data_IF_415686494026
#
_entry.id   IF_415686494026
#
_cell.length_a   1.000
_cell.length_b   1.000
_cell.length_c   1.000
_cell.angle_alpha   90.00
_cell.angle_beta   90.00
_cell.angle_gamma   90.00
#
_symmetry.space_group_name_H-M   'P 1'
#
loop_
_entity.id
_entity.type
_entity.pdbx_description
1 polymer ?
#
# COMPACT_ATOMS: atom_id res chain seq x y z
N UNK A 1 8.83 17.23 3.66
CA UNK A 1 8.08 16.12 4.15
C UNK A 1 7.68 15.75 2.98
N UNK A 2 7.66 14.74 2.74
CA UNK A 2 7.21 14.31 1.69
C UNK A 2 6.31 12.95 1.71
N UNK A 3 5.06 12.79 1.16
CA UNK A 3 4.07 11.85 1.34
C UNK A 3 3.68 11.23 -0.28
N UNK A 4 3.16 9.68 0.27
CA UNK A 4 3.07 8.51 -0.74
C UNK A 4 2.43 7.78 0.14
N UNK A 5 1.53 7.50 -0.94
CA UNK A 5 0.62 6.18 -0.97
C UNK A 5 1.08 5.19 -1.89
N UNK A 6 1.19 3.84 -1.59
CA UNK A 6 1.25 3.11 -2.38
C UNK A 6 0.31 2.03 -2.56
N UNK A 7 -0.08 1.57 -3.48
CA UNK A 7 -1.19 0.58 -3.63
C UNK A 7 -1.18 -1.06 -4.22
N UNK A 8 -1.43 -2.05 -3.68
CA UNK A 8 -1.54 -3.12 -4.71
C UNK A 8 -2.50 -3.95 -4.44
N UNK A 9 -2.84 -5.16 -5.62
CA UNK A 9 -3.55 -5.95 -5.58
C UNK A 9 -3.43 -7.42 -4.72
N UNK A 10 -2.16 -7.45 -4.53
CA UNK A 10 -1.85 -8.53 -3.39
C UNK A 10 -0.83 -8.15 -1.98
N UNK A 11 -0.86 -8.74 -1.44
CA UNK A 11 -0.30 -7.96 -0.12
C UNK A 11 1.10 -8.87 -0.17
N UNK A 12 1.84 -9.51 -0.58
CA UNK A 12 3.14 -9.79 -0.51
C UNK A 12 3.51 -8.79 -1.84
N UNK A 13 3.02 -8.16 -2.81
CA UNK A 13 3.64 -7.31 -3.70
C UNK A 13 3.13 -5.55 -2.54
N UNK A 14 2.15 -5.68 -2.11
CA UNK A 14 2.74 -4.14 -1.04
C UNK A 14 3.80 -4.07 0.41
N UNK A 15 3.91 -5.49 0.65
CA UNK A 15 4.93 -5.85 1.66
C UNK A 15 6.84 -5.34 0.58
N UNK A 16 6.72 -5.89 -0.68
CA UNK A 16 7.95 -5.86 -1.16
C UNK A 16 8.08 -4.15 -1.37
N UNK A 17 7.11 -3.32 -2.28
CA UNK A 17 7.38 -2.26 -2.45
C UNK A 17 7.73 -1.19 -0.74
N UNK A 18 7.12 -1.67 0.45
CA UNK A 18 7.33 -1.36 1.68
C UNK A 18 8.41 -1.41 2.25
N UNK A 19 9.20 -2.51 1.53
CA UNK A 19 10.53 -2.96 2.20
C UNK A 19 11.50 -2.15 1.20
N UNK A 20 10.85 -1.74 0.17
CA UNK A 20 12.37 -1.18 -0.57
C UNK A 20 12.05 0.16 -0.34
N UNK A 21 10.88 0.77 0.14
CA UNK A 21 11.01 2.46 0.60
C UNK A 21 11.42 2.80 1.80
N UNK A 22 10.85 1.57 2.87
CA UNK A 22 11.34 1.75 4.10
C UNK A 22 13.46 1.51 3.77
N UNK A 23 13.76 0.95 3.05
CA UNK A 23 15.84 1.15 2.99
C UNK A 23 15.62 2.08 2.36
N UNK A 24 15.31 2.96 1.68
CA UNK A 24 15.33 4.00 1.18
C UNK A 24 15.59 5.47 2.16
N UNK A 25 14.56 5.09 3.47
CA UNK A 25 14.12 5.80 4.69
C UNK A 25 13.76 6.48 4.24
N UNK A 26 12.09 6.19 4.07
CA UNK A 26 10.71 6.44 4.62
C UNK A 26 10.57 5.35 5.29
N UNK A 27 9.15 5.91 6.14
CA UNK A 27 8.67 5.64 7.18
C UNK A 27 6.91 5.63 7.46
N UNK A 28 6.67 4.53 7.47
CA UNK A 28 5.40 4.33 7.57
C UNK A 28 4.24 5.16 8.34
N UNK A 29 3.31 5.73 7.72
CA UNK A 29 2.10 6.80 8.30
C UNK A 29 1.47 6.15 8.38
N UNK A 30 0.68 5.81 9.79
CA UNK A 30 -0.79 4.79 9.96
C UNK A 30 -1.12 3.46 9.85
N UNK A 31 -1.93 3.13 9.66
CA UNK A 31 -1.85 1.37 9.68
C UNK A 31 -2.16 1.09 7.72
N UNK A 32 -2.46 -0.04 7.21
CA UNK A 32 -2.58 -0.43 5.93
C UNK A 32 -4.30 -0.20 5.79
N UNK A 33 -4.71 0.37 4.96
CA UNK A 33 -6.28 -0.22 4.26
C UNK A 33 -6.71 -0.74 3.15
N UNK A 34 -7.81 -1.60 3.59
CA UNK A 34 -8.03 -2.52 2.71
C UNK A 34 -9.49 -2.58 2.34
N UNK A 35 -9.55 -2.63 0.76
CA UNK A 35 -10.91 -2.18 0.09
C UNK A 35 -11.08 -3.27 -0.99
N UNK A 36 -12.39 -3.76 -0.78
CA UNK A 36 -13.05 -5.05 -1.81
C UNK A 36 -13.52 -3.93 -2.89
N UNK A 37 -13.12 -3.79 -4.21
CA UNK A 37 -13.99 -3.48 -5.31
C UNK A 37 -15.37 -4.31 -5.09
N UNK A 38 -16.15 -4.15 -5.06
CA UNK A 38 -17.26 -4.66 -5.46
C UNK A 38 -18.50 -4.32 -6.54
N UNK A 39 -17.43 -4.03 -7.39
CA UNK A 39 -18.50 -3.32 -8.85
C UNK A 39 -18.26 -4.17 -10.00
N UNK A 40 -18.96 -4.30 -10.92
CA UNK A 40 -19.26 -5.29 -12.16
C UNK A 40 -18.49 -6.41 -12.51
N UNK A 41 -19.01 -7.44 -11.78
CA UNK A 41 -18.00 -8.74 -11.73
C UNK A 41 -16.89 -8.93 -11.39
N UNK A 42 -16.00 -8.01 -11.11
CA UNK A 42 -15.15 -8.14 -10.20
C UNK A 42 -14.61 -8.36 -8.75
N UNK A 43 -13.82 -9.12 -8.28
CA UNK A 43 -13.67 -9.23 -6.97
C UNK A 43 -12.60 -8.63 -6.11
N UNK A 44 -11.73 -7.31 -6.74
CA UNK A 44 -10.94 -6.97 -6.71
C UNK A 44 -10.05 -6.00 -5.28
N UNK A 45 -9.12 -7.21 -4.52
CA UNK A 45 -8.79 -6.67 -3.36
C UNK A 45 -7.85 -5.75 -3.83
N UNK A 46 -8.14 -4.56 -2.66
CA UNK A 46 -6.63 -3.31 -2.99
C UNK A 46 -6.23 -3.45 -1.66
N UNK A 47 -5.09 -3.10 -1.46
CA UNK A 47 -3.88 -3.08 -0.06
C UNK A 47 -3.45 -1.78 -0.32
N UNK A 48 -3.70 -0.82 0.52
CA UNK A 48 -3.40 0.70 0.73
C UNK A 48 -2.38 0.78 1.78
N UNK A 49 -0.71 1.34 1.67
CA UNK A 49 -0.02 1.91 2.92
C UNK A 49 0.17 3.28 2.48
N UNK A 50 0.28 4.29 3.62
CA UNK A 50 1.08 5.36 3.81
C UNK A 50 2.01 5.39 4.03
N UNK A 51 3.06 6.29 3.47
CA UNK A 51 4.55 6.52 4.09
C UNK A 51 5.16 7.96 3.84
N UNK A 52 5.95 8.35 4.58
CA UNK A 52 6.57 10.03 4.99
C UNK A 52 8.09 9.68 4.49
N UNK A 53 8.55 10.97 4.67
CA UNK A 53 9.91 10.80 4.55
C UNK A 53 10.38 12.64 4.88
#
# INVERSE_FOLDING_TARGET
>A
MEYKIITATYESKLEEEIAALLKQGWKLQGGISICYNRGYGNTDLYFAQALIK
#
